data_IF_874460021431
#
_entry.id   IF_874460021431
#
_cell.length_a   1.000
_cell.length_b   1.000
_cell.length_c   1.000
_cell.angle_alpha   90.00
_cell.angle_beta   90.00
_cell.angle_gamma   90.00
#
_symmetry.space_group_name_H-M   'P 1'
#
loop_
_entity.id
_entity.type
_entity.pdbx_description
1 polymer ?
#
# COMPACT_ATOMS: atom_id res chain seq x y z
N UNK A 1 0.20 -3.66 2.17
CA UNK A 1 -0.66 -4.45 2.41
C UNK A 1 -0.70 -6.41 2.12
N UNK A 2 -0.37 -6.42 0.66
CA UNK A 2 -0.18 -7.73 0.09
C UNK A 2 0.82 -8.29 1.54
N UNK A 3 1.82 -7.77 1.65
CA UNK A 3 2.82 -9.07 2.79
C UNK A 3 2.09 -9.23 3.83
N UNK A 4 1.85 -8.15 4.78
CA UNK A 4 0.42 -8.54 5.80
C UNK A 4 -0.31 -9.15 5.71
N UNK A 5 -1.06 -9.35 4.57
CA UNK A 5 -2.47 -10.42 4.34
C UNK A 5 -1.46 -11.88 3.92
N UNK A 6 -0.77 -11.70 3.61
CA UNK A 6 -0.34 -13.13 2.83
C UNK A 6 0.41 -13.66 4.51
N UNK A 7 0.65 -12.81 5.54
CA UNK A 7 1.63 -13.40 6.70
C UNK A 7 0.31 -13.82 7.67
N UNK A 8 -0.97 -13.10 7.23
CA UNK A 8 -2.10 -13.79 8.45
C UNK A 8 -2.64 -14.79 7.74
N UNK A 9 -2.73 -14.91 6.35
CA UNK A 9 -3.30 -16.29 6.07
C UNK A 9 -2.27 -17.74 6.48
N UNK A 10 -0.62 -17.29 5.86
CA UNK A 10 -0.12 -18.73 6.14
C UNK A 10 0.09 -19.05 7.80
N UNK A 11 0.14 -17.59 9.00
CA UNK A 11 -0.18 -18.23 10.27
C UNK A 11 -1.29 -18.88 10.67
N UNK A 12 -2.20 -17.86 10.21
CA UNK A 12 -3.97 -19.06 10.67
C UNK A 12 -3.51 -20.55 9.62
N UNK A 13 -2.88 -20.46 9.00
CA UNK A 13 -2.95 -22.48 8.24
C UNK A 13 -1.82 -22.93 8.80
N UNK A 14 -0.97 -22.56 9.72
CA UNK A 14 0.39 -23.08 9.61
C UNK A 14 1.11 -22.80 10.61
N UNK A 15 0.02 -22.40 12.00
CA UNK A 15 0.59 -21.67 12.92
C UNK A 15 2.18 -22.08 13.45
N UNK A 16 2.06 -23.09 13.46
CA UNK A 16 4.02 -23.60 14.30
C UNK A 16 5.08 -23.68 12.89
N UNK A 17 5.00 -22.82 12.15
CA UNK A 17 5.58 -22.53 11.11
C UNK A 17 6.57 -20.87 11.75
N UNK A 18 7.94 -21.29 11.30
CA UNK A 18 8.71 -19.71 11.30
C UNK A 18 8.47 -19.17 9.85
N UNK A 19 7.97 -17.92 9.66
CA UNK A 19 7.82 -17.14 8.25
C UNK A 19 8.98 -16.35 8.67
N UNK A 20 10.07 -16.03 7.59
CA UNK A 20 10.76 -15.11 7.17
C UNK A 20 10.30 -14.10 6.27
N UNK A 21 10.17 -13.43 6.14
CA UNK A 21 9.57 -12.16 5.31
C UNK A 21 10.38 -10.92 4.92
N UNK A 22 10.64 -10.25 3.75
CA UNK A 22 11.45 -8.88 3.51
C UNK A 22 10.17 -8.03 2.49
N UNK A 23 10.96 -7.38 2.59
CA UNK A 23 10.43 -6.09 1.65
C UNK A 23 11.21 -5.79 0.83
N UNK A 24 11.01 -6.15 -0.19
CA UNK A 24 12.33 -5.48 -1.72
C UNK A 24 11.75 -4.78 -2.66
N UNK A 25 12.45 -4.29 -3.21
CA UNK A 25 12.01 -4.07 -5.22
C UNK A 25 11.72 -4.82 -5.67
N UNK A 26 11.04 -5.16 -6.57
CA UNK A 26 10.17 -5.47 -7.57
C UNK A 26 11.24 -6.23 -8.42
N UNK A 27 12.26 -5.65 -8.77
CA UNK A 27 13.88 -6.52 -9.61
C UNK A 27 14.35 -7.50 -8.66
N UNK A 28 13.77 -7.27 -7.41
CA UNK A 28 15.39 -8.61 -6.60
C UNK A 28 14.03 -9.57 -6.07
N UNK A 29 12.58 -8.71 -6.05
CA UNK A 29 11.52 -10.11 -5.87
C UNK A 29 11.81 -11.13 -6.78
N UNK A 30 11.79 -10.47 -7.92
CA UNK A 30 11.46 -11.31 -9.36
C UNK A 30 12.88 -12.33 -9.32
N UNK A 31 13.86 -11.69 -9.24
CA UNK A 31 15.00 -12.30 -9.37
C UNK A 31 15.35 -13.62 -8.14
N UNK A 32 15.14 -12.85 -7.03
CA UNK A 32 15.01 -14.24 -5.79
C UNK A 32 14.01 -15.38 -6.26
N UNK A 33 12.46 -15.30 -6.81
CA UNK A 33 11.62 -15.96 -7.29
C UNK A 33 12.39 -17.04 -8.36
N UNK A 34 13.14 -16.03 -9.68
CA UNK A 34 13.16 -16.17 -10.49
C UNK A 34 14.77 -17.92 -10.29
N UNK A 35 15.94 -17.73 -9.28
CA UNK A 35 16.83 -18.26 -8.42
C UNK A 35 16.19 -18.97 -7.59
N UNK A 36 15.03 -18.96 -6.89
CA UNK A 36 14.57 -20.40 -6.27
C UNK A 36 15.27 -20.04 -4.80
N UNK A 37 15.71 -18.65 -4.53
CA UNK A 37 16.12 -18.20 -3.36
C UNK A 37 14.48 -17.81 -2.21
N UNK A 38 13.64 -17.91 -2.81
CA UNK A 38 12.47 -17.60 -1.95
C UNK A 38 10.97 -18.33 -2.11
N UNK A 39 10.20 -18.86 -1.41
CA UNK A 39 9.51 -20.27 -1.60
C UNK A 39 8.14 -19.69 -2.21
N UNK A 40 7.94 -17.76 -1.79
CA UNK A 40 6.48 -17.32 -1.88
C UNK A 40 7.03 -15.80 -2.34
N UNK A 41 6.38 -15.15 -3.50
CA UNK A 41 6.68 -13.78 -3.95
C UNK A 41 5.38 -13.20 -4.60
N UNK A 42 5.19 -12.37 -3.88
CA UNK A 42 3.80 -11.39 -4.34
C UNK A 42 5.05 -10.10 -5.23
N UNK A 43 4.07 -9.18 -6.31
CA UNK A 43 4.74 -8.40 -6.92
C UNK A 43 3.14 -7.53 -7.63
N UNK A 44 3.05 -6.25 -8.22
CA UNK A 44 2.15 -5.66 -8.37
C UNK A 44 2.03 -5.88 -10.24
N UNK A 45 2.35 -7.17 -10.54
CA UNK A 45 2.11 -7.01 -11.98
C UNK A 45 2.47 -8.67 -12.19
N UNK A 46 2.06 -9.11 -13.01
CA UNK A 46 1.84 -10.81 -13.77
C UNK A 46 3.39 -11.38 -13.53
N UNK A 47 3.93 -12.37 -13.21
CA UNK A 47 4.68 -12.98 -13.67
C UNK A 47 5.05 -14.52 -13.39
N UNK A 48 5.74 -15.30 -13.82
CA UNK A 48 5.71 -17.10 -13.94
C UNK A 48 5.14 -17.51 -13.02
N UNK A 49 3.88 -18.22 -13.12
CA UNK A 49 3.14 -19.14 -12.09
C UNK A 49 2.37 -18.09 -10.78
N UNK A 50 2.01 -16.64 -11.36
CA UNK A 50 1.30 -16.50 -10.39
C UNK A 50 0.03 -16.20 -10.62
N UNK A 51 -0.61 -15.72 -9.84
CA UNK A 51 -1.80 -15.45 -9.90
C UNK A 51 -2.44 -14.09 -8.96
N UNK A 52 -3.51 -13.87 -9.77
CA UNK A 52 -4.50 -12.60 -8.74
C UNK A 52 -4.84 -12.84 -7.32
N UNK A 53 -3.98 -12.30 -6.45
CA UNK A 53 -3.67 -12.29 -4.65
C UNK A 53 -4.44 -11.24 -4.22
N UNK A 54 -4.15 -9.84 -4.20
CA UNK A 54 -5.24 -8.84 -3.90
C UNK A 54 -5.29 -7.83 -5.19
N UNK A 55 -6.12 -6.81 -4.47
CA UNK A 55 -6.45 -5.21 -5.40
C UNK A 55 -6.51 -4.55 -4.24
N UNK A 56 -5.29 -3.47 -4.41
CA UNK A 56 -5.61 -2.09 -3.77
C UNK A 56 -6.37 -0.74 -4.85
N UNK A 57 -7.14 -0.25 -3.49
CA UNK A 57 -7.53 1.15 -4.44
C UNK A 57 -6.60 1.95 -3.71
N UNK A 58 -5.65 3.28 -4.38
CA UNK A 58 -5.42 4.12 -3.48
C UNK A 58 -6.58 5.30 -3.27
N UNK A 59 -6.42 6.35 -2.17
CA UNK A 59 -7.50 7.10 -1.84
C UNK A 59 -6.40 8.21 -1.06
N UNK A 60 -6.40 9.42 -0.64
CA UNK A 60 -6.17 10.69 -0.40
C UNK A 60 -7.55 10.94 0.87
N UNK A 61 -6.50 10.93 1.94
CA UNK A 61 -7.55 10.69 3.71
C UNK A 61 -7.06 12.83 4.06
N UNK A 62 -7.78 13.67 3.73
CA UNK A 62 -8.04 14.92 4.35
C UNK A 62 -8.81 15.51 5.65
N UNK A 63 -8.63 16.32 6.31
CA UNK A 63 -9.16 16.38 7.05
C UNK A 63 -10.43 17.28 6.55
N UNK A 64 -11.95 17.59 7.64
CA UNK A 64 -13.14 17.63 6.59
C UNK A 64 -12.80 19.09 5.93
N UNK A 65 -12.08 19.82 6.54
CA UNK A 65 -11.94 21.45 6.31
C UNK A 65 -10.81 21.68 5.27
N UNK A 66 -10.37 20.85 4.70
CA UNK A 66 -9.14 20.68 3.69
C UNK A 66 -9.97 20.99 2.24
N UNK A 67 -9.41 21.98 1.08
CA UNK A 67 -9.87 22.41 0.37
C UNK A 67 -10.60 21.21 -0.92
N UNK A 68 -9.40 19.68 -0.63
CA UNK A 68 -9.83 18.53 -1.51
C UNK A 68 -11.17 17.80 -0.89
N UNK A 69 -11.61 17.79 0.22
CA UNK A 69 -12.21 17.47 1.31
C UNK A 69 -13.90 17.33 0.40
N UNK A 70 -14.44 18.36 -0.34
CA UNK A 70 -15.82 18.15 -0.96
C UNK A 70 -15.37 17.49 -2.31
N UNK A 71 -14.46 17.07 -2.99
CA UNK A 71 -14.44 16.54 -4.29
C UNK A 71 -14.90 14.49 -3.73
N UNK A 72 -15.51 14.39 -4.40
CA UNK A 72 -16.26 12.86 -5.07
C UNK A 72 -15.73 11.89 -5.63
N UNK A 73 -14.15 12.91 -6.23
CA UNK A 73 -13.01 11.90 -6.70
C UNK A 73 -12.01 12.60 -7.20
N UNK A 74 -10.92 12.26 -7.55
CA UNK A 74 -9.54 13.08 -7.26
C UNK A 74 -8.70 12.13 -8.56
N UNK A 75 -7.61 12.65 -9.13
CA UNK A 75 -6.61 12.63 -9.92
C UNK A 75 -5.31 12.56 -9.26
N UNK A 76 -4.37 11.87 -9.46
CA UNK A 76 -2.66 12.81 -9.28
C UNK A 76 -2.50 14.00 -9.91
N UNK A 77 -3.21 14.35 -10.98
CA UNK A 77 -2.45 15.59 -11.50
C UNK A 77 -3.62 16.91 -10.65
N UNK A 78 -4.77 16.29 -9.85
CA UNK A 78 -5.65 17.54 -9.40
C UNK A 78 -4.27 17.66 -8.08
N UNK A 79 -3.68 16.49 -7.83
CA UNK A 79 -3.29 16.81 -6.05
C UNK A 79 -1.57 17.45 -5.73
N UNK A 80 -1.01 17.32 -7.42
CA UNK A 80 0.29 17.19 -7.18
C UNK A 80 0.55 18.89 -7.05
N UNK A 81 1.33 19.18 -6.61
CA UNK A 81 1.93 20.45 -5.60
C UNK A 81 1.35 20.13 -4.22
N UNK A 82 0.31 19.79 -3.88
CA UNK A 82 0.17 19.32 -2.42
C UNK A 82 1.22 19.19 -1.77
N UNK A 83 1.17 19.23 -0.20
CA UNK A 83 2.54 18.45 0.53
C UNK A 83 1.95 17.59 1.37
N UNK A 84 2.00 16.69 1.51
CA UNK A 84 1.28 15.05 1.96
C UNK A 84 2.57 14.35 3.18
N UNK A 85 1.94 14.03 4.05
CA UNK A 85 2.89 13.30 5.02
C UNK A 85 2.37 11.39 4.44
N UNK A 86 3.76 11.50 4.18
CA UNK A 86 3.85 9.92 4.13
C UNK A 86 4.60 8.79 4.71
N UNK A 87 3.94 7.57 5.09
CA UNK A 87 5.07 6.75 5.96
C UNK A 87 5.64 5.34 4.98
N UNK A 88 6.87 5.56 5.73
CA UNK A 88 7.64 4.79 5.08
C UNK A 88 7.46 3.51 4.76
N UNK A 89 8.64 2.93 3.79
CA UNK A 89 8.24 1.29 3.52
C UNK A 89 6.91 1.11 2.61
N UNK A 90 6.31 2.33 1.99
CA UNK A 90 4.88 1.69 1.12
C UNK A 90 5.65 0.92 -0.15
N UNK A 91 6.57 0.84 -0.47
CA UNK A 91 6.97 -0.42 -1.11
C UNK A 91 6.80 0.31 -2.93
N UNK A 92 5.82 -0.08 -3.65
CA UNK A 92 5.24 -0.04 -4.79
C UNK A 92 4.74 1.67 -5.02
N UNK A 93 3.61 2.35 -3.81
CA UNK A 93 3.27 3.51 -3.76
C UNK A 93 3.78 4.81 -3.22
N UNK A 94 5.00 4.13 -2.77
CA UNK A 94 6.00 5.46 -2.60
C UNK A 94 6.44 5.58 -3.96
N UNK A 95 7.24 4.54 -4.62
CA UNK A 95 7.41 5.20 -6.08
C UNK A 95 6.77 6.04 -6.73
N UNK A 96 5.38 5.37 -6.73
CA UNK A 96 4.05 5.95 -7.41
C UNK A 96 3.86 7.34 -7.36
N UNK A 97 3.87 7.45 -6.09
CA UNK A 97 3.60 8.99 -5.83
C UNK A 97 4.36 10.01 -6.28
N UNK A 98 5.30 9.86 -5.77
CA UNK A 98 6.86 10.40 -6.37
C UNK A 98 7.05 10.72 -7.60
N UNK A 99 6.84 9.67 -9.00
CA UNK A 99 6.78 9.82 -10.38
C UNK A 99 5.39 10.68 -10.62
N UNK A 100 4.50 10.80 -10.29
CA UNK A 100 2.84 11.14 -10.58
C UNK A 100 2.94 12.51 -9.89
N UNK A 101 3.45 12.62 -8.55
CA UNK A 101 3.63 13.92 -8.07
C UNK A 101 4.73 15.10 -7.41
N UNK A 102 5.28 15.15 -9.30
CA UNK A 102 6.65 15.58 -9.04
C UNK A 102 6.68 16.92 -8.28
N UNK A 103 6.01 18.19 -8.20
CA UNK A 103 5.47 18.87 -7.60
C UNK A 103 5.23 18.99 -5.62
N UNK A 104 4.78 18.06 -5.18
CA UNK A 104 4.48 17.67 -3.97
C UNK A 104 5.75 17.76 -3.13
N UNK A 105 5.69 18.13 -2.12
CA UNK A 105 6.50 17.41 -1.25
C UNK A 105 6.16 16.28 0.14
N UNK A 106 6.65 15.46 0.44
CA UNK A 106 6.67 14.48 1.19
C UNK A 106 7.34 14.55 2.50
N UNK A 107 6.34 14.59 3.74
CA UNK A 107 6.94 14.28 4.80
C UNK A 107 6.74 13.11 4.90
N UNK A 108 8.00 12.04 5.37
CA UNK A 108 7.96 10.95 5.74
C UNK A 108 8.26 10.31 6.84
N UNK A 109 7.57 9.55 7.56
CA UNK A 109 7.54 9.07 8.58
C UNK A 109 7.93 7.70 8.85
N UNK A 110 8.90 7.61 9.79
CA UNK A 110 9.64 5.92 9.61
C UNK A 110 8.68 5.47 11.07
N UNK A 111 8.04 6.09 11.87
CA UNK A 111 7.85 5.54 13.11
C UNK A 111 6.04 5.75 12.84
N UNK A 112 5.37 4.46 12.67
CA UNK A 112 3.47 4.48 12.76
C UNK A 112 3.25 5.07 14.00
N UNK A 113 3.33 4.97 15.11
CA UNK A 113 2.69 6.00 16.02
C UNK A 113 2.59 7.15 15.84
N UNK A 114 3.98 7.72 15.28
CA UNK A 114 4.11 9.53 15.36
C UNK A 114 3.71 9.51 14.07
N UNK A 115 3.54 8.92 12.91
CA UNK A 115 2.58 8.89 12.02
C UNK A 115 1.48 9.28 12.22
N UNK A 116 0.70 8.48 13.10
CA UNK A 116 -0.72 8.25 13.05
C UNK A 116 -1.09 9.44 13.90
N UNK A 117 -0.54 9.56 15.40
CA UNK A 117 -0.13 11.53 15.79
C UNK A 117 -0.30 12.54 14.43
N UNK A 118 1.01 12.37 13.71
CA UNK A 118 0.64 13.87 12.89
C UNK A 118 -0.30 13.68 12.04
N UNK A 119 -0.70 12.52 11.44
CA UNK A 119 -1.83 12.37 10.92
C UNK A 119 -3.36 12.94 11.50
N UNK A 120 -3.52 13.08 12.57
CA UNK A 120 -4.68 13.15 13.76
C UNK A 120 -4.58 14.73 13.81
N UNK A 121 -3.36 15.27 14.21
CA UNK A 121 -2.98 16.35 14.49
C UNK A 121 -2.66 17.99 13.61
N UNK A 122 -2.82 17.10 12.36
CA UNK A 122 -1.95 18.09 11.56
C UNK A 122 -3.46 18.45 10.18
N UNK A 123 -3.30 19.78 9.21
CA UNK A 123 -4.36 20.09 8.01
C UNK A 123 -3.26 18.79 6.62
N UNK A 124 -2.40 17.97 7.05
CA UNK A 124 -1.45 17.35 5.80
C UNK A 124 -2.77 16.43 5.56
N UNK A 125 -2.67 16.47 4.02
CA UNK A 125 -3.25 14.76 3.31
C UNK A 125 -2.09 13.97 3.61
N UNK A 126 -2.78 13.06 3.62
CA UNK A 126 -2.10 11.17 3.48
C UNK A 126 -2.70 10.51 2.79
N UNK A 127 -2.21 9.41 2.04
CA UNK A 127 -2.64 8.51 1.53
C UNK A 127 -3.05 7.08 2.49
N UNK A 128 -4.36 6.42 1.83
CA UNK A 128 -4.74 5.38 2.47
C UNK A 128 -5.09 4.48 1.31
N UNK A 129 -5.46 3.05 1.90
CA UNK A 129 -5.89 2.15 0.79
C UNK A 129 -7.57 1.79 0.66
N UNK A 130 -8.25 0.95 0.32
CA UNK A 130 -9.49 0.33 0.19
C UNK A 130 -9.21 -0.90 1.52
N UNK A 131 -8.39 -1.59 1.28
CA UNK A 131 -7.50 -2.64 2.27
C UNK A 131 -6.73 -1.99 3.69
N UNK A 132 -6.29 -0.79 3.71
CA UNK A 132 -6.08 -0.56 4.90
C UNK A 132 -7.40 0.09 5.70
N UNK A 133 -8.64 0.94 4.77
CA UNK A 133 -9.55 1.34 5.72
C UNK A 133 -10.66 0.08 5.97
N UNK A 134 -10.38 -1.04 5.42
CA UNK A 134 -11.76 -2.40 6.00
C UNK A 134 -11.12 -2.44 6.93
N UNK A 135 -9.52 -3.20 6.07
CA UNK A 135 -8.71 -4.18 7.61
C UNK A 135 -8.83 -3.12 9.20
N UNK A 136 -8.47 -1.99 8.73
CA UNK A 136 -7.56 -1.34 10.01
C UNK A 136 -8.60 -0.45 11.13
N UNK A 137 -9.94 -0.69 10.61
CA UNK A 137 -10.93 0.28 10.72
C UNK A 137 -10.37 1.82 11.04
N UNK A 138 -9.34 1.88 10.94
CA UNK A 138 -9.04 3.57 11.29
C UNK A 138 -8.78 4.01 9.89
N UNK A 139 -9.39 4.51 9.32
CA UNK A 139 -9.54 5.26 8.88
C UNK A 139 -9.58 6.08 9.81
N UNK A 140 -8.40 7.42 10.13
CA UNK A 140 -8.35 8.24 10.77
C UNK A 140 -10.01 9.07 11.09
N UNK A 141 -10.97 8.73 12.07
CA UNK A 141 -12.09 9.04 12.84
C UNK A 141 -12.14 10.78 12.53
N UNK A 142 -13.01 11.69 11.23
CA UNK A 142 -13.50 12.31 11.09
C UNK A 142 -12.82 13.25 10.12
N UNK A 143 -11.80 12.80 9.22
CA UNK A 143 -11.14 12.38 8.04
C UNK A 143 -11.81 12.08 6.61
N UNK A 144 -11.69 12.59 5.80
CA UNK A 144 -12.59 12.21 4.61
C UNK A 144 -11.47 11.18 3.13
N UNK A 145 -12.05 10.24 3.26
CA UNK A 145 -11.45 9.40 2.22
C UNK A 145 -11.40 9.89 0.43
N UNK A 146 -10.87 9.75 -0.26
CA UNK A 146 -11.28 10.63 -1.43
C UNK A 146 -10.57 9.53 -2.71
N UNK A 147 -11.17 8.49 -3.50
CA UNK A 147 -10.60 8.00 -4.01
C UNK A 147 -9.61 8.51 -5.47
N UNK A 148 -8.68 8.34 -5.63
CA UNK A 148 -7.94 8.45 -6.85
C UNK A 148 -8.38 7.66 -8.59
N UNK A 149 -8.87 8.50 -8.89
CA UNK A 149 -9.53 7.44 -10.64
C UNK A 149 -8.55 7.17 -11.47
N UNK A 150 -7.11 7.89 -11.05
CA UNK A 150 -6.15 7.25 -12.51
C UNK A 150 -6.08 5.78 -12.08
N UNK A 151 -5.94 5.21 -13.59
CA UNK A 151 -5.54 3.67 -13.47
C UNK A 151 -4.41 3.38 -12.79
N UNK A 152 -3.42 3.79 -12.54
CA UNK A 152 -2.50 3.64 -11.64
C UNK A 152 -3.07 3.44 -10.43
N UNK A 153 -3.83 4.20 -9.81
CA UNK A 153 -4.62 4.40 -8.10
C UNK A 153 -4.60 3.24 -7.70
N UNK A 154 -4.81 2.07 -9.05
CA UNK A 154 -5.35 0.65 -8.92
C UNK A 154 -4.62 -0.14 -9.02
N UNK A 155 -3.91 -1.11 -7.87
CA UNK A 155 -3.57 -2.22 -7.93
C UNK A 155 -3.80 -3.63 -7.98
N UNK A 156 -3.27 -4.39 -9.30
CA UNK A 156 -3.60 -5.93 -8.23
C UNK A 156 -2.38 -6.35 -8.47
N UNK A 157 -2.40 -6.91 -7.50
CA UNK A 157 -1.19 -7.88 -6.48
C UNK A 157 -0.80 -9.26 -7.08
N UNK A 158 0.00 -10.02 -7.77
CA UNK A 158 0.13 -11.44 -8.23
C UNK A 158 0.82 -11.82 -7.41
N UNK A 159 0.19 -13.62 -6.93
CA UNK A 159 1.40 -13.78 -6.14
C UNK A 159 1.69 -15.61 -7.04
N UNK A 160 2.93 -15.68 -6.35
CA UNK A 160 3.22 -17.15 -6.86
C UNK A 160 3.71 -17.91 -5.94
N UNK A 161 3.82 -18.93 -5.61
CA UNK A 161 4.35 -20.08 -4.03
C UNK A 161 4.76 -21.06 -5.15
N UNK A 162 6.16 -21.63 -4.55
CA UNK A 162 6.68 -23.07 -4.99
C UNK A 162 6.16 -24.11 -4.57
N UNK A 163 5.64 -23.90 -3.13
CA UNK A 163 4.81 -25.11 -2.03
C UNK A 163 3.32 -25.02 -2.24
N UNK A 164 2.43 -25.95 -1.70
CA UNK A 164 1.25 -25.85 -1.42
C UNK A 164 0.84 -25.36 -0.68
N UNK A 165 0.52 -24.08 -0.61
CA UNK A 165 -0.39 -23.58 0.69
C UNK A 165 -1.71 -23.52 1.14
N UNK A 166 -1.88 -23.98 2.44
CA UNK A 166 -3.47 -24.52 2.71
C UNK A 166 -3.61 -22.90 2.54
N UNK A 167 -4.86 -21.96 2.24
CA UNK A 167 -5.32 -20.92 2.03
C UNK A 167 -5.17 -19.98 1.45
N UNK A 168 -4.27 -20.25 0.46
CA UNK A 168 -3.55 -19.13 -0.18
C UNK A 168 -4.17 -19.63 -1.87
#
# INVERSE_FOLDING_TARGET
APLWELLRKLNAAQPEKMLASAVCQNKDVLAAWEDGSCDVAVLPFPFAGAKPFLQEQLFVCVPPEHALAKQSSLTFAEINGFNFLLRSELGFWDTLCREKMPASKFLVQTDTAVFDELVNASSLPCFTTDYGQRRLQTAYPGRVNIPLTDAEASVTFFLASRRKMPGL
#
